data_IF_634848323986
#
_entry.id   IF_634848323986
#
_cell.length_a   1.000
_cell.length_b   1.000
_cell.length_c   1.000
_cell.angle_alpha   90.00
_cell.angle_beta   90.00
_cell.angle_gamma   90.00
#
_symmetry.space_group_name_H-M   'P 1'
#
loop_
_entity.id
_entity.type
_entity.pdbx_description
1 polymer ?
#
# COMPACT_ATOMS: atom_id res chain seq x y z
N UNK A 1 -0.17 -54.23 16.48
CA UNK A 1 0.08 -53.55 15.52
C UNK A 1 1.04 -52.43 15.33
N UNK A 2 2.33 -52.56 14.38
CA UNK A 2 3.20 -52.05 14.35
C UNK A 2 3.11 -51.49 12.86
N UNK A 3 2.70 -50.46 12.77
CA UNK A 3 2.57 -49.67 11.50
C UNK A 3 4.12 -48.91 11.04
N UNK A 4 5.06 -49.45 9.96
CA UNK A 4 5.96 -49.24 9.09
C UNK A 4 6.28 -47.76 8.95
N UNK A 5 7.04 -47.05 9.63
CA UNK A 5 7.69 -45.72 9.43
C UNK A 5 7.95 -45.11 8.28
N UNK A 6 8.08 -45.39 6.93
CA UNK A 6 8.31 -45.54 5.70
C UNK A 6 7.55 -45.43 4.97
N UNK A 7 6.21 -46.03 4.94
CA UNK A 7 4.98 -45.58 4.26
C UNK A 7 3.93 -44.67 5.04
N UNK A 8 4.81 -43.81 6.00
CA UNK A 8 4.11 -42.79 6.51
C UNK A 8 5.02 -41.42 6.21
N UNK A 9 6.18 -41.38 5.88
CA UNK A 9 6.88 -40.48 4.89
C UNK A 9 6.81 -40.21 3.39
N UNK A 10 6.41 -41.64 3.04
CA UNK A 10 6.22 -40.95 1.10
C UNK A 10 4.85 -40.54 1.30
N UNK A 11 3.74 -41.03 1.92
CA UNK A 11 2.51 -40.74 2.10
C UNK A 11 2.38 -38.73 2.21
N UNK A 12 2.99 -38.60 2.76
CA UNK A 12 2.83 -36.88 3.35
C UNK A 12 3.96 -36.04 2.35
N UNK A 13 4.48 -36.89 1.82
CA UNK A 13 5.88 -36.07 0.62
C UNK A 13 5.05 -35.65 -0.55
N UNK A 14 3.75 -36.72 -0.73
CA UNK A 14 2.86 -37.00 -2.08
C UNK A 14 1.63 -36.20 -2.15
N UNK A 15 1.36 -35.99 -0.74
CA UNK A 15 0.46 -35.03 0.05
C UNK A 15 0.86 -33.67 -0.39
N UNK A 16 1.77 -33.03 0.18
CA UNK A 16 2.32 -31.60 0.04
C UNK A 16 2.83 -31.57 -1.77
N UNK A 17 3.24 -32.36 -2.52
CA UNK A 17 3.24 -32.19 -3.80
C UNK A 17 1.94 -31.74 -4.70
N UNK A 18 1.17 -32.25 -4.32
CA UNK A 18 -0.33 -32.27 -4.64
C UNK A 18 -0.94 -31.11 -4.52
N UNK A 19 -0.74 -30.51 -3.47
CA UNK A 19 -1.70 -29.05 -2.86
C UNK A 19 -0.62 -27.98 -3.58
N UNK A 20 0.27 -27.78 -4.14
CA UNK A 20 1.48 -26.70 -4.81
C UNK A 20 0.82 -26.76 -6.01
N UNK A 21 -0.04 -27.63 -7.06
CA UNK A 21 -0.99 -27.41 -8.14
C UNK A 21 -2.44 -27.12 -8.45
N UNK A 22 -2.53 -26.65 -7.07
CA UNK A 22 -4.04 -26.08 -7.20
C UNK A 22 -4.47 -24.54 -6.90
N UNK A 23 -2.87 -23.75 -6.59
CA UNK A 23 -3.44 -22.22 -6.19
C UNK A 23 -3.18 -21.40 -7.73
N UNK A 24 -2.77 -21.98 -8.71
CA UNK A 24 -2.79 -20.77 -10.34
C UNK A 24 -3.24 -20.91 -10.96
N UNK A 25 -4.85 -21.38 -10.86
CA UNK A 25 -5.88 -21.24 -11.52
C UNK A 25 -6.82 -20.07 -11.38
N UNK A 26 -6.73 -19.10 -10.72
CA UNK A 26 -7.94 -18.45 -10.30
C UNK A 26 -7.18 -16.54 -10.65
N UNK A 27 -6.50 -16.56 -11.75
CA UNK A 27 -6.37 -15.22 -12.16
C UNK A 27 -6.59 -14.92 -13.92
N UNK A 28 -7.75 -15.64 -14.35
CA UNK A 28 -7.77 -15.10 -16.14
C UNK A 28 -9.44 -15.34 -16.48
N UNK A 29 -9.94 -14.32 -15.49
CA UNK A 29 -11.27 -14.07 -16.38
C UNK A 29 -11.69 -12.45 -15.92
N UNK A 30 -11.62 -11.61 -17.04
CA UNK A 30 -12.20 -10.74 -17.66
C UNK A 30 -11.22 -9.80 -18.35
N UNK A 31 -11.96 -9.43 -19.90
CA UNK A 31 -11.92 -8.17 -20.57
C UNK A 31 -12.17 -8.60 -21.91
N UNK A 32 -13.52 -8.55 -22.62
CA UNK A 32 -13.87 -8.71 -23.60
C UNK A 32 -13.73 -7.14 -24.45
N UNK A 33 -13.57 -7.24 -25.68
CA UNK A 33 -13.09 -6.00 -26.59
C UNK A 33 -14.50 -5.83 -27.03
N UNK A 34 -14.90 -4.60 -26.04
CA UNK A 34 -16.46 -3.86 -26.31
C UNK A 34 -16.20 -2.50 -27.45
N UNK A 35 -16.83 -2.73 -28.48
CA UNK A 35 -17.39 -1.25 -29.22
C UNK A 35 -16.46 -0.35 -29.84
N UNK A 36 -15.96 -1.13 -31.22
CA UNK A 36 -15.59 0.40 -32.52
C UNK A 36 -16.75 1.46 -32.26
N UNK A 37 -15.90 2.55 -31.92
CA UNK A 37 -16.67 4.00 -32.13
C UNK A 37 -15.60 4.70 -32.95
N UNK A 38 -16.25 4.86 -34.97
CA UNK A 38 -15.51 6.25 -35.05
C UNK A 38 -14.99 7.17 -35.00
N UNK A 39 -13.76 7.70 -34.27
CA UNK A 39 -13.67 9.43 -34.09
C UNK A 39 -13.97 9.77 -35.21
N UNK A 40 -14.71 10.42 -35.28
CA UNK A 40 -14.73 11.85 -36.34
C UNK A 40 -14.24 12.92 -35.43
N UNK A 41 -12.96 13.37 -35.68
CA UNK A 41 -12.88 14.42 -36.02
C UNK A 41 -13.25 15.63 -36.74
N UNK A 42 -14.09 16.42 -36.09
CA UNK A 42 -14.09 17.93 -37.15
C UNK A 42 -13.45 18.75 -36.06
N UNK A 43 -12.79 19.27 -36.72
CA UNK A 43 -12.26 20.34 -36.30
C UNK A 43 -12.88 21.87 -36.44
N UNK A 44 -13.71 21.96 -35.54
CA UNK A 44 -14.05 23.42 -35.80
C UNK A 44 -13.45 24.69 -34.59
N UNK A 45 -12.45 25.22 -35.38
CA UNK A 45 -11.34 26.29 -35.21
C UNK A 45 -12.45 27.28 -34.38
N UNK A 46 -12.77 27.04 -32.83
CA UNK A 46 -13.11 28.29 -32.45
C UNK A 46 -12.19 29.43 -31.63
N UNK A 47 -11.58 30.36 -32.55
CA UNK A 47 -11.18 31.27 -32.25
C UNK A 47 -11.58 32.35 -31.50
N UNK A 48 -11.80 32.78 -30.11
CA UNK A 48 -12.00 33.78 -29.88
C UNK A 48 -11.31 33.75 -28.42
N UNK A 49 -10.57 34.32 -28.60
CA UNK A 49 -9.82 35.11 -27.74
C UNK A 49 -10.69 36.90 -27.11
N UNK A 50 -11.19 35.75 -26.11
CA UNK A 50 -11.99 37.04 -25.37
C UNK A 50 -11.05 37.24 -24.33
N UNK A 51 -10.61 38.48 -24.62
CA UNK A 51 -9.61 38.96 -23.63
C UNK A 51 -10.93 39.20 -22.33
N UNK A 52 -10.38 38.14 -21.06
CA UNK A 52 -10.81 38.97 -19.56
C UNK A 52 -9.94 39.64 -19.18
N UNK A 53 -10.68 40.42 -19.02
CA UNK A 53 -10.19 41.95 -18.03
C UNK A 53 -10.15 40.92 -16.61
N UNK A 54 -9.36 41.07 -16.10
CA UNK A 54 -9.10 40.59 -14.69
C UNK A 54 -9.29 42.14 -14.06
N UNK A 55 -10.46 42.60 -13.55
CA UNK A 55 -10.83 43.39 -12.82
C UNK A 55 -11.14 42.28 -11.63
N UNK A 56 -9.91 41.85 -10.64
CA UNK A 56 -10.09 41.58 -9.45
C UNK A 56 -11.08 42.28 -8.13
N UNK A 57 -11.85 40.77 -8.55
CA UNK A 57 -12.96 41.08 -7.02
C UNK A 57 -12.44 40.86 -5.98
N UNK A 58 -12.13 42.05 -5.10
CA UNK A 58 -11.45 41.50 -3.79
C UNK A 58 -12.74 40.77 -3.37
N UNK A 59 -11.96 39.74 -2.78
CA UNK A 59 -12.32 39.04 -1.28
C UNK A 59 -12.97 37.87 -1.74
N UNK A 60 -13.10 37.15 -3.36
CA UNK A 60 -13.72 35.51 -3.40
C UNK A 60 -12.62 34.54 -2.19
N UNK A 61 -13.24 33.96 -1.39
CA UNK A 61 -13.01 33.26 -0.94
C UNK A 61 -13.66 32.09 -1.17
N UNK A 62 -12.68 30.85 -2.09
CA UNK A 62 -13.75 30.22 -2.82
C UNK A 62 -14.24 29.07 -1.96
N UNK A 63 -15.15 28.63 -2.13
CA UNK A 63 -16.21 27.84 -1.46
C UNK A 63 -15.56 26.44 -0.96
N UNK A 64 -14.26 26.06 -1.20
CA UNK A 64 -13.55 24.59 -1.60
C UNK A 64 -12.70 25.09 -0.46
N UNK A 65 -12.29 26.11 0.09
CA UNK A 65 -11.53 26.89 1.16
C UNK A 65 -12.33 26.21 2.70
N UNK A 66 -11.45 25.51 3.22
CA UNK A 66 -12.26 25.16 4.67
C UNK A 66 -11.95 26.05 5.35
N UNK A 67 -13.49 26.28 6.49
CA UNK A 67 -13.76 27.05 7.25
C UNK A 67 -12.43 26.83 8.16
N UNK A 68 -11.84 27.66 8.97
CA UNK A 68 -11.13 27.01 9.80
C UNK A 68 -11.82 26.60 11.12
N UNK A 69 -11.30 25.23 11.58
CA UNK A 69 -12.10 24.60 12.22
C UNK A 69 -11.67 25.40 13.60
N UNK A 70 -12.73 24.94 14.51
CA UNK A 70 -13.09 25.86 16.06
C UNK A 70 -11.03 25.43 17.02
N UNK A 71 -10.93 24.33 16.68
CA UNK A 71 -9.44 24.00 16.90
C UNK A 71 -8.33 24.65 16.64
N UNK A 72 -8.01 24.79 15.31
CA UNK A 72 -7.55 26.38 14.36
C UNK A 72 -7.63 27.21 14.96
N UNK A 73 -9.26 28.22 15.39
CA UNK A 73 -9.39 29.11 15.75
C UNK A 73 -9.10 29.58 17.64
N UNK A 74 -9.19 28.53 18.16
CA UNK A 74 -9.41 28.75 20.13
C UNK A 74 -7.77 27.81 20.52
N UNK A 75 -7.13 27.12 19.29
CA UNK A 75 -6.02 26.41 20.06
C UNK A 75 -5.99 24.58 20.80
N UNK A 76 -5.35 24.34 21.24
CA UNK A 76 -5.35 22.45 21.88
C UNK A 76 -6.09 23.35 23.23
N UNK A 77 -6.35 22.08 24.00
CA UNK A 77 -7.12 21.93 25.08
C UNK A 77 -6.25 22.98 26.63
N UNK A 78 -5.24 22.88 26.05
CA UNK A 78 -3.98 22.81 26.91
C UNK A 78 -3.96 24.74 27.33
N UNK A 79 -4.26 25.64 26.11
CA UNK A 79 -4.36 26.72 26.19
C UNK A 79 -5.21 27.67 26.74
N UNK A 80 -6.70 26.65 26.69
CA UNK A 80 -7.89 27.65 26.53
C UNK A 80 -9.10 27.43 28.11
N UNK A 81 -8.25 26.61 28.89
CA UNK A 81 -8.97 25.68 30.01
C UNK A 81 -10.01 24.77 29.54
N UNK A 82 -10.50 24.05 29.98
CA UNK A 82 -11.39 22.85 29.90
C UNK A 82 -12.66 23.39 29.84
N UNK A 83 -13.20 24.47 30.53
CA UNK A 83 -14.92 24.89 30.33
C UNK A 83 -14.64 25.28 28.87
N UNK A 84 -14.38 26.14 28.22
CA UNK A 84 -14.52 26.78 26.97
C UNK A 84 -14.05 25.78 26.10
N UNK A 85 -13.36 24.78 25.94
CA UNK A 85 -13.31 23.52 24.75
C UNK A 85 -14.96 22.60 25.01
N UNK A 86 -15.51 22.47 26.38
CA UNK A 86 -16.56 21.99 26.77
C UNK A 86 -16.15 20.41 27.45
N UNK A 87 -15.49 20.65 27.94
CA UNK A 87 -14.84 19.19 28.39
C UNK A 87 -15.27 19.16 30.39
N UNK A 88 -16.51 18.47 30.09
CA UNK A 88 -17.46 18.17 31.18
C UNK A 88 -17.26 17.18 31.59
N UNK A 89 -16.45 17.17 33.14
CA UNK A 89 -15.70 15.61 34.11
C UNK A 89 -15.06 16.20 35.24
N UNK A 90 -15.11 15.40 36.03
CA UNK A 90 -14.60 15.73 37.77
C UNK A 90 -13.38 14.92 37.70
N UNK A 91 -12.89 14.01 37.63
CA UNK A 91 -11.66 13.38 37.70
C UNK A 91 -10.44 13.89 36.18
N UNK A 92 -9.18 14.57 36.78
CA UNK A 92 -8.37 14.94 35.54
C UNK A 92 -7.71 13.35 35.23
N UNK A 93 -7.94 13.24 33.98
CA UNK A 93 -6.83 11.99 33.28
C UNK A 93 -6.05 12.64 32.61
N UNK A 94 -4.68 12.50 32.59
CA UNK A 94 -2.56 12.33 32.46
C UNK A 94 -2.74 11.55 31.54
N UNK A 95 -2.33 11.73 30.04
CA UNK A 95 -1.57 10.59 28.91
C UNK A 95 -0.48 11.30 29.19
N UNK A 96 0.59 10.41 29.35
CA UNK A 96 1.60 11.00 28.93
C UNK A 96 2.63 9.96 28.10
N UNK A 97 3.02 10.44 27.02
CA UNK A 97 3.79 9.80 25.79
C UNK A 97 4.80 10.79 25.35
N UNK A 98 6.00 10.27 26.07
CA UNK A 98 7.24 10.59 26.32
C UNK A 98 7.40 12.07 26.77
N UNK A 99 7.88 12.93 25.54
CA UNK A 99 8.03 14.36 25.98
C UNK A 99 6.30 14.79 26.14
N UNK A 100 5.42 14.62 25.20
CA UNK A 100 4.10 14.96 25.08
C UNK A 100 3.24 14.32 26.43
N UNK A 101 2.70 15.77 26.81
CA UNK A 101 1.52 15.35 27.65
C UNK A 101 0.46 16.38 27.26
N UNK A 102 -0.87 15.23 27.63
CA UNK A 102 -2.48 15.44 27.51
C UNK A 102 -3.29 15.11 28.40
N UNK A 103 -4.05 16.38 28.95
CA UNK A 103 -4.99 16.46 29.85
C UNK A 103 -6.57 16.32 29.08
N UNK A 104 -7.07 15.61 29.78
CA UNK A 104 -8.46 16.00 29.87
C UNK A 104 -9.60 15.48 30.96
N UNK A 105 -10.34 16.23 31.38
CA UNK A 105 -11.06 15.85 32.30
C UNK A 105 -12.39 14.57 32.07
N UNK A 106 -12.89 13.45 32.78
CA UNK A 106 -13.30 12.66 32.71
C UNK A 106 -14.45 12.38 33.60
N UNK A 107 -15.72 11.45 33.70
CA UNK A 107 -16.37 11.12 34.25
C UNK A 107 -15.81 9.51 34.80
N UNK A 108 -16.32 8.98 36.54
CA UNK A 108 -15.98 7.74 36.51
C UNK A 108 -16.55 7.15 35.51
N UNK A 109 -16.32 5.59 34.77
CA UNK A 109 -17.27 4.68 34.42
C UNK A 109 -16.73 4.76 33.03
N UNK A 110 -16.79 6.31 32.46
CA UNK A 110 -16.79 6.27 31.27
C UNK A 110 -14.96 6.02 30.32
N UNK A 111 -15.44 5.42 28.84
CA UNK A 111 -14.55 4.65 28.70
C UNK A 111 -13.04 5.17 27.96
N UNK A 112 -12.14 4.48 28.62
CA UNK A 112 -10.56 5.36 27.93
C UNK A 112 -10.35 5.25 26.96
N UNK A 113 -10.87 4.75 25.98
CA UNK A 113 -10.98 5.46 24.31
C UNK A 113 -11.77 6.30 23.52
N UNK A 114 -12.50 7.15 24.58
CA UNK A 114 -13.30 8.22 24.31
C UNK A 114 -12.81 9.37 24.98
N UNK A 115 -12.11 9.10 25.99
CA UNK A 115 -11.50 9.94 27.03
C UNK A 115 -9.87 10.60 26.27
N UNK A 116 -9.61 9.34 25.65
CA UNK A 116 -8.07 9.84 24.94
C UNK A 116 -8.47 10.45 23.88
N UNK A 117 -9.14 10.02 23.19
CA UNK A 117 -9.92 10.98 21.74
C UNK A 117 -10.35 12.28 22.05
N UNK A 118 -10.66 12.78 23.39
CA UNK A 118 -11.59 13.92 23.57
C UNK A 118 -10.18 14.61 24.27
N UNK A 119 -8.87 14.09 24.64
CA UNK A 119 -7.57 14.45 24.90
C UNK A 119 -7.34 15.00 23.60
N UNK A 120 -7.30 14.48 22.51
CA UNK A 120 -6.33 14.57 21.38
C UNK A 120 -5.37 13.14 21.02
N UNK A 121 -5.06 12.26 22.16
CA UNK A 121 -4.19 11.42 22.40
C UNK A 121 -4.44 10.70 21.32
N UNK A 122 -3.95 9.99 20.50
CA UNK A 122 -3.56 8.99 19.90
C UNK A 122 -3.21 7.68 20.06
N UNK A 123 -3.86 6.81 20.16
CA UNK A 123 -4.02 5.18 20.53
C UNK A 123 -4.11 4.52 19.52
N UNK A 124 -3.56 3.71 19.22
CA UNK A 124 -3.84 2.74 18.10
C UNK A 124 -4.36 1.67 18.84
N UNK A 125 -5.31 1.29 17.88
CA UNK A 125 -6.52 0.23 18.28
C UNK A 125 -6.40 -0.55 17.09
N UNK A 126 -6.23 -2.09 17.59
CA UNK A 126 -6.74 -3.18 15.99
C UNK A 126 -7.76 -3.40 16.55
N UNK A 127 -7.60 -4.45 17.86
CA UNK A 127 -8.92 -5.37 17.73
C UNK A 127 -10.21 -4.63 17.96
N UNK A 128 -10.13 -3.80 19.26
CA UNK A 128 -11.25 -2.94 20.15
C UNK A 128 -11.84 -3.92 21.42
N UNK A 129 -11.75 -5.48 20.95
CA UNK A 129 -11.94 -6.54 22.63
C UNK A 129 -11.06 -6.23 23.51
N UNK A 130 -9.59 -6.08 23.09
CA UNK A 130 -9.06 -6.09 24.28
C UNK A 130 -8.02 -7.54 24.42
N UNK A 131 -8.11 -8.38 23.20
CA UNK A 131 -7.52 -9.38 22.85
C UNK A 131 -6.22 -9.59 22.71
N UNK A 132 -6.13 -8.38 21.35
CA UNK A 132 -4.73 -8.30 20.39
C UNK A 132 -3.43 -7.54 21.36
N UNK A 133 -3.76 -6.80 22.72
CA UNK A 133 -2.93 -5.86 23.53
C UNK A 133 -2.03 -4.61 22.64
N UNK A 134 -2.52 -4.62 21.24
CA UNK A 134 -2.06 -3.42 20.52
C UNK A 134 -2.31 -1.94 21.75
N UNK A 135 -3.05 -1.55 21.95
CA UNK A 135 -3.69 -0.75 23.18
C UNK A 135 -3.12 -0.74 24.38
N UNK A 136 -2.15 -1.09 25.03
CA UNK A 136 -1.87 -1.53 25.96
C UNK A 136 -0.88 -0.05 26.59
N UNK A 137 -1.53 0.20 27.90
CA UNK A 137 -0.89 1.57 28.52
C UNK A 137 -0.61 1.51 30.32
N UNK A 138 0.53 1.75 30.45
CA UNK A 138 1.05 1.54 31.58
C UNK A 138 -0.19 2.19 32.87
N UNK A 139 -0.55 2.40 33.85
CA UNK A 139 -1.68 3.17 34.88
C UNK A 139 -1.16 2.21 36.03
N UNK A 140 -0.28 3.21 36.92
CA UNK A 140 0.05 2.70 38.36
C UNK A 140 0.67 1.48 38.65
N UNK A 141 1.93 1.34 37.41
CA UNK A 141 2.55 -0.05 37.30
C UNK A 141 2.04 -0.98 36.51
N UNK A 142 0.85 -0.93 36.36
CA UNK A 142 -0.04 -1.92 35.69
C UNK A 142 -0.17 -1.81 34.05
N UNK A 143 -0.05 -2.94 33.20
CA UNK A 143 -0.30 -2.56 32.03
C UNK A 143 -1.80 -3.05 31.97
N UNK A 144 -2.79 -1.79 31.53
CA UNK A 144 -4.06 -2.43 31.38
C UNK A 144 -4.40 -1.95 29.43
N UNK A 145 -5.30 -2.43 29.17
CA UNK A 145 -6.08 -2.09 27.68
C UNK A 145 -6.94 -1.32 27.84
N UNK A 146 -6.89 0.38 27.53
CA UNK A 146 -7.72 1.25 27.60
C UNK A 146 -8.88 1.06 26.18
N UNK A 147 -8.73 -0.11 25.53
CA UNK A 147 -10.04 -0.15 24.61
C UNK A 147 -11.17 -0.90 25.14
N UNK A 148 -11.16 -1.73 26.52
CA UNK A 148 -12.28 -2.16 27.14
C UNK A 148 -12.14 -1.33 28.56
N UNK A 149 -11.04 -1.06 29.12
CA UNK A 149 -11.21 -0.26 30.61
C UNK A 149 -11.90 1.12 30.21
N UNK A 150 -12.68 1.19 31.65
CA UNK A 150 -13.00 2.49 32.03
C UNK A 150 -12.47 3.16 33.32
N UNK A 151 -12.82 4.25 33.44
CA UNK A 151 -11.94 5.88 33.99
C UNK A 151 -12.69 4.70 35.66
N UNK A 152 -11.50 4.42 36.44
CA UNK A 152 -11.89 4.30 37.88
C UNK A 152 -12.54 5.55 38.63
N UNK A 153 -13.64 4.83 39.46
CA UNK A 153 -14.39 6.22 40.73
C UNK A 153 -13.47 7.02 41.86
N UNK A 154 -12.12 7.39 41.25
CA UNK A 154 -11.17 8.06 42.28
C UNK A 154 -12.20 9.47 43.11
N UNK A 155 -11.44 9.81 44.02
CA UNK A 155 -11.39 10.95 44.77
C UNK A 155 -11.66 12.38 44.29
N UNK A 156 -12.10 13.31 44.46
CA UNK A 156 -12.31 14.50 43.69
C UNK A 156 -10.75 15.04 43.88
N UNK A 157 -9.98 15.23 43.30
CA UNK A 157 -8.74 15.60 42.94
C UNK A 157 -7.03 14.56 42.79
N UNK A 158 -7.82 13.24 42.74
CA UNK A 158 -6.35 12.75 42.09
C UNK A 158 -6.55 12.79 40.51
N UNK A 159 -5.18 12.85 40.67
CA UNK A 159 -4.92 12.56 39.02
C UNK A 159 -4.74 11.17 38.20
N UNK A 160 -5.48 10.96 37.58
CA UNK A 160 -5.40 9.63 36.52
C UNK A 160 -4.08 9.53 35.82
N UNK A 161 -3.26 9.09 36.19
CA UNK A 161 -1.91 9.09 35.15
C UNK A 161 -1.91 7.84 34.49
N UNK A 162 -1.59 7.80 33.07
CA UNK A 162 -1.90 6.84 31.49
C UNK A 162 -0.64 7.16 31.31
N UNK A 163 0.52 6.19 31.12
CA UNK A 163 1.79 6.22 30.56
C UNK A 163 1.71 5.32 29.04
N UNK A 164 1.51 5.82 28.40
CA UNK A 164 1.28 5.23 26.59
C UNK A 164 2.68 5.12 26.40
N UNK A 165 2.85 3.46 25.51
CA UNK A 165 3.82 2.83 25.17
C UNK A 165 4.27 3.96 23.78
N UNK A 166 5.98 4.93 23.97
CA UNK A 166 5.83 5.70 23.44
C UNK A 166 5.98 4.73 22.21
N UNK A 167 5.19 5.39 20.56
CA UNK A 167 5.46 4.89 19.42
C UNK A 167 6.78 5.27 19.03
N UNK A 168 7.69 4.93 18.71
CA UNK A 168 9.52 4.98 18.36
C UNK A 168 9.28 4.66 17.31
N UNK A 169 8.18 4.80 16.54
CA UNK A 169 8.38 4.80 14.80
C UNK A 169 9.02 6.35 15.03
N UNK A 170 10.00 7.05 15.26
CA UNK A 170 10.24 8.74 14.83
C UNK A 170 9.94 8.21 12.87
N UNK A 171 9.29 9.25 12.50
CA UNK A 171 8.07 9.33 11.54
C UNK A 171 9.22 9.53 10.39
N UNK A 172 10.14 8.40 9.99
CA UNK A 172 11.12 8.91 8.78
C UNK A 172 10.01 9.96 8.05
N UNK A 173 11.09 11.67 8.01
CA UNK A 173 9.48 12.69 7.84
C UNK A 173 9.69 12.32 6.33
N UNK A 174 8.87 11.82 5.55
CA UNK A 174 8.36 11.65 4.43
C UNK A 174 9.04 12.76 3.26
N UNK A 175 9.74 14.01 4.27
CA UNK A 175 10.81 14.74 3.25
C UNK A 175 11.86 14.19 3.43
N UNK A 176 12.01 13.48 1.91
CA UNK A 176 12.63 14.06 0.91
C UNK A 176 12.28 13.08 0.06
N UNK A 177 11.26 12.65 -0.27
CA UNK A 177 10.79 11.86 -2.06
C UNK A 177 11.24 12.87 -2.94
N UNK A 178 11.18 14.05 -2.64
CA UNK A 178 12.06 15.31 -4.04
C UNK A 178 13.46 15.24 -3.75
N UNK A 179 14.51 14.93 -3.04
CA UNK A 179 15.63 14.52 -3.28
C UNK A 179 16.37 14.25 -4.05
N UNK A 180 17.24 15.37 -5.05
CA UNK A 180 18.33 15.28 -5.78
C UNK A 180 18.41 13.75 -6.07
N UNK A 181 18.87 13.24 -4.92
CA UNK A 181 19.52 11.33 -4.77
C UNK A 181 18.30 10.83 -5.28
N UNK A 182 17.09 10.68 -4.76
CA UNK A 182 15.91 10.25 -5.44
C UNK A 182 15.50 10.19 -7.30
N UNK A 183 15.85 11.19 -7.43
CA UNK A 183 15.65 11.66 -9.00
C UNK A 183 16.94 10.83 -9.74
N UNK A 184 18.32 11.10 -9.23
CA UNK A 184 18.90 10.07 -9.87
C UNK A 184 18.85 8.55 -9.68
N UNK A 185 18.60 8.14 -8.76
CA UNK A 185 18.13 6.25 -8.37
C UNK A 185 17.24 6.20 -9.00
N UNK A 186 15.78 6.76 -9.41
CA UNK A 186 14.88 6.48 -10.49
C UNK A 186 15.57 6.80 -11.88
N UNK A 187 16.39 7.08 -12.10
CA UNK A 187 17.09 7.60 -13.90
C UNK A 187 17.93 6.77 -14.16
N UNK A 188 18.45 6.12 -12.49
CA UNK A 188 19.56 5.10 -13.38
C UNK A 188 19.11 3.76 -13.53
N UNK A 189 17.66 3.61 -12.20
CA UNK A 189 16.65 2.73 -12.79
C UNK A 189 16.00 2.58 -14.22
N UNK A 190 15.45 3.08 -14.34
CA UNK A 190 14.87 3.20 -15.74
C UNK A 190 16.20 3.24 -17.25
N UNK A 191 17.09 4.12 -16.93
CA UNK A 191 18.16 3.89 -18.32
C UNK A 191 18.81 2.40 -17.82
N UNK A 192 18.78 1.65 -16.71
CA UNK A 192 19.65 0.54 -16.47
C UNK A 192 18.45 -0.50 -17.43
N UNK A 193 17.55 -0.33 -16.60
CA UNK A 193 16.25 -1.15 -17.75
C UNK A 193 16.39 -1.44 -19.16
N UNK A 194 16.44 -0.02 -20.14
CA UNK A 194 16.47 0.34 -21.55
C UNK A 194 17.88 -0.69 -22.25
N UNK A 195 19.35 -0.60 -21.27
CA UNK A 195 20.36 -1.17 -21.37
C UNK A 195 20.08 -2.51 -21.54
N UNK A 196 19.59 -2.86 -20.59
CA UNK A 196 19.21 -4.84 -20.26
C UNK A 196 18.35 -5.00 -21.94
N UNK A 197 17.22 -4.21 -22.07
CA UNK A 197 16.48 -4.17 -23.08
C UNK A 197 17.49 -4.43 -24.63
N UNK A 198 18.11 -3.15 -24.38
CA UNK A 198 19.27 -3.33 -26.09
C UNK A 198 20.12 -4.62 -25.74
N UNK A 199 20.44 -4.79 -24.66
CA UNK A 199 21.66 -6.00 -24.62
C UNK A 199 20.55 -7.72 -25.30
N UNK A 200 19.51 -7.30 -24.31
CA UNK A 200 18.70 -9.15 -24.93
C UNK A 200 18.31 -8.94 -26.42
N UNK A 201 17.90 -7.39 -26.74
CA UNK A 201 17.64 -7.58 -28.38
C UNK A 201 18.71 -7.97 -28.99
N UNK A 202 19.87 -7.71 -29.05
CA UNK A 202 20.86 -7.96 -29.58
C UNK A 202 21.33 -9.61 -29.66
N UNK A 203 21.18 -10.60 -28.40
CA UNK A 203 21.34 -11.59 -28.19
C UNK A 203 20.11 -12.52 -28.92
N UNK A 204 19.20 -12.10 -28.92
CA UNK A 204 17.75 -12.64 -29.67
C UNK A 204 18.22 -12.33 -31.12
N UNK A 205 18.39 -11.39 -31.62
CA UNK A 205 18.69 -11.68 -33.07
C UNK A 205 19.97 -12.25 -33.65
N UNK A 206 21.02 -12.58 -32.62
CA UNK A 206 22.18 -13.63 -33.23
C UNK A 206 21.47 -14.71 -32.94
N UNK A 207 20.53 -15.27 -31.80
CA UNK A 207 19.79 -16.53 -31.85
C UNK A 207 19.01 -16.82 -33.25
N UNK A 208 18.30 -15.68 -33.62
CA UNK A 208 17.28 -15.66 -34.66
C UNK A 208 17.92 -16.17 -35.93
N UNK A 209 19.43 -15.15 -36.41
CA UNK A 209 19.88 -15.37 -37.29
C UNK A 209 20.93 -17.15 -37.52
N UNK A 210 21.54 -17.20 -36.21
CA UNK A 210 21.39 -18.90 -36.49
C UNK A 210 20.51 -19.79 -36.55
N UNK A 211 19.58 -19.43 -35.87
CA UNK A 211 18.38 -20.28 -36.52
C UNK A 211 17.58 -20.49 -37.84
N UNK A 212 17.94 -18.89 -38.50
CA UNK A 212 17.85 -19.03 -40.20
C UNK A 212 18.94 -19.54 -40.64
N UNK A 213 20.39 -19.70 -40.42
CA UNK A 213 21.11 -20.32 -41.08
C UNK A 213 21.34 -22.27 -40.93
N UNK A 214 20.54 -22.38 -39.55
CA UNK A 214 20.73 -24.04 -39.33
C UNK A 214 18.96 -24.48 -40.62
N UNK A 215 18.34 -23.36 -40.75
CA UNK A 215 16.73 -23.79 -41.45
C UNK A 215 17.00 -23.73 -42.54
N UNK A 216 18.25 -23.19 -43.14
CA UNK A 216 18.59 -22.89 -45.15
C UNK A 216 19.22 -24.14 -45.02
N UNK A 217 20.58 -24.51 -43.91
CA UNK A 217 21.28 -25.85 -44.13
C UNK A 217 19.96 -27.22 -44.31
N UNK A 218 19.06 -27.00 -43.34
CA UNK A 218 18.12 -28.08 -43.75
C UNK A 218 17.19 -28.36 -45.14
N UNK A 219 16.91 -27.56 -45.05
CA UNK A 219 16.45 -27.47 -46.81
C UNK A 219 17.07 -27.49 -47.83
N UNK A 220 18.54 -27.00 -47.85
CA UNK A 220 19.35 -27.75 -48.96
C UNK A 220 19.08 -29.16 -48.93
N UNK A 221 19.69 -29.24 -47.81
CA UNK A 221 19.96 -30.97 -47.35
C UNK A 221 18.68 -31.67 -47.97
N UNK A 222 17.10 -31.35 -47.34
CA UNK A 222 16.16 -31.87 -48.04
C UNK A 222 15.86 -31.93 -49.36
N UNK A 223 16.43 -30.52 -50.35
CA UNK A 223 16.07 -30.65 -51.52
C UNK A 223 17.42 -31.62 -52.06
N UNK A 224 18.64 -31.94 -51.57
CA UNK A 224 19.65 -32.83 -52.05
C UNK A 224 18.60 -34.59 -52.08
N UNK A 225 18.61 -34.79 -50.90
CA UNK A 225 17.48 -35.61 -50.38
C UNK A 225 16.28 -36.29 -51.55
N UNK A 226 15.39 -35.29 -51.59
CA UNK A 226 14.71 -35.46 -52.81
C UNK A 226 14.95 -35.44 -54.06
N UNK A 227 16.34 -34.45 -54.66
CA UNK A 227 16.36 -34.97 -55.93
C UNK A 227 17.43 -36.16 -55.94
N UNK A 228 17.88 -36.61 -55.26
CA UNK A 228 18.62 -38.00 -54.51
C UNK A 228 17.41 -39.13 -55.12
N UNK A 229 16.66 -39.09 -54.95
CA UNK A 229 15.12 -39.95 -54.16
C UNK A 229 14.52 -39.71 -55.80
N UNK A 230 14.28 -39.21 -56.45
CA UNK A 230 13.32 -38.78 -57.50
C UNK A 230 14.88 -39.55 -58.78
N UNK A 231 15.75 -38.77 -58.70
CA UNK A 231 17.01 -39.39 -59.88
C UNK A 231 17.05 -41.29 -59.35
N UNK A 232 16.65 -41.73 -58.25
CA UNK A 232 16.98 -43.42 -58.06
C UNK A 232 15.71 -43.75 -59.11
N UNK A 233 14.21 -42.71 -58.53
CA UNK A 233 13.23 -43.63 -58.87
C UNK A 233 13.35 -43.49 -60.35
N UNK A 234 13.85 -42.26 -61.07
CA UNK A 234 13.86 -42.75 -62.97
C UNK A 234 14.87 -43.57 -63.12
N UNK A 235 15.62 -43.86 -62.61
CA UNK A 235 16.97 -45.28 -62.67
C UNK A 235 16.08 -46.54 -62.84
N UNK A 236 14.63 -46.47 -62.27
CA UNK A 236 14.44 -47.42 -61.71
C UNK A 236 12.69 -48.04 -62.31
N UNK A 237 12.83 -47.16 -63.16
CA UNK A 237 11.43 -47.01 -64.30
C UNK A 237 12.40 -47.86 -65.44
N UNK A 238 11.86 -48.77 -66.22
CA UNK A 238 12.16 -49.32 -66.95
C UNK A 238 11.66 -48.97 -68.29
#
# INVERSE_FOLDING_TARGET
MAMNYSTLTSAIVIALLAWCSTVNQNAVQALSPSSSFPAQTSQQRFTKSRLFSSTEKAGYEPKWKKKKTLAEEAGSADGLGFEKVGLTGRIPVVFEQGNNTKTSLAFAGQPLRDVASQAGQYIKYQCGKGECGTCECMVNGKWIRPCVATVPALADGEEFKIQLKAISAKSASSGTFFSIRSFIMGFWNNLLGMVGFVKMRRAAQKNWSDRQSYEGRVAQRTREIRAARLAKYANLSP
#
